data_IF_523343839982
#
_entry.id   IF_523343839982
#
_cell.length_a   1.000
_cell.length_b   1.000
_cell.length_c   1.000
_cell.angle_alpha   90.00
_cell.angle_beta   90.00
_cell.angle_gamma   90.00
#
_symmetry.space_group_name_H-M   'P 1'
#
loop_
_entity.id
_entity.type
_entity.pdbx_description
1 polymer ?
#
# COMPACT_ATOMS: atom_id res chain seq x y z
N UNK A 1 -19.86 -8.69 -4.88
CA UNK A 1 -19.45 -9.07 -3.94
C UNK A 1 -17.78 -8.59 -3.96
N UNK A 2 -17.20 -7.61 -3.01
CA UNK A 2 -16.21 -6.88 -3.23
C UNK A 2 -15.04 -7.95 -2.97
N UNK A 3 -14.31 -8.17 -4.18
CA UNK A 3 -13.40 -8.71 -4.23
C UNK A 3 -11.61 -8.36 -3.62
N UNK A 4 -11.60 -6.68 -3.57
CA UNK A 4 -10.55 -6.08 -3.62
C UNK A 4 -11.51 -5.14 -2.86
N UNK A 5 -10.30 -4.40 -1.62
CA UNK A 5 -10.60 -3.06 -1.17
C UNK A 5 -9.93 -2.27 -1.77
N UNK A 6 -10.40 -0.57 -1.56
CA UNK A 6 -9.33 0.21 -1.79
C UNK A 6 -9.20 1.02 -0.43
N UNK A 7 -8.01 1.30 -0.16
CA UNK A 7 -7.84 2.29 1.19
C UNK A 7 -6.74 3.41 0.90
N UNK A 8 -7.14 4.83 1.45
CA UNK A 8 -6.91 5.99 1.27
C UNK A 8 -6.26 6.34 2.51
N UNK A 9 -4.92 6.67 2.01
CA UNK A 9 -4.16 7.10 3.49
C UNK A 9 -3.59 8.38 2.92
N UNK A 10 -3.69 9.70 3.71
CA UNK A 10 -3.13 10.86 3.88
C UNK A 10 -2.17 10.87 4.35
N UNK A 11 -0.69 11.41 4.14
CA UNK A 11 0.55 10.83 4.92
C UNK A 11 1.01 12.57 5.42
N UNK A 12 -0.20 13.41 5.89
CA UNK A 12 0.14 14.42 5.70
C UNK A 12 0.77 15.02 7.23
N UNK A 13 1.08 13.75 8.18
CA UNK A 13 1.65 13.50 9.72
C UNK A 13 2.96 12.75 10.23
N UNK A 14 2.88 11.85 9.42
CA UNK A 14 3.11 10.16 9.75
C UNK A 14 4.45 10.04 9.72
N UNK A 15 5.28 10.43 9.56
CA UNK A 15 6.97 10.26 8.94
C UNK A 15 7.58 10.97 10.59
N UNK A 16 6.94 10.39 11.42
CA UNK A 16 8.42 10.63 12.40
C UNK A 16 8.78 9.45 12.98
N UNK A 17 10.19 9.78 12.18
CA UNK A 17 11.13 9.09 12.82
C UNK A 17 11.72 7.68 13.41
N UNK A 18 12.03 6.80 12.38
CA UNK A 18 13.17 5.96 12.86
C UNK A 18 14.32 5.33 11.57
N UNK A 19 15.57 5.89 11.98
CA UNK A 19 16.60 5.36 11.22
C UNK A 19 17.08 6.51 10.45
N UNK A 20 17.82 6.86 10.75
CA UNK A 20 19.27 8.28 10.17
C UNK A 20 19.30 7.75 8.32
N UNK A 21 19.03 6.57 8.07
CA UNK A 21 18.93 6.64 6.33
C UNK A 21 17.85 6.52 5.88
N UNK A 22 16.73 5.93 6.45
CA UNK A 22 15.64 6.95 6.12
C UNK A 22 15.41 8.09 5.86
N UNK A 23 15.58 9.11 6.88
CA UNK A 23 15.33 10.56 6.48
C UNK A 23 16.05 10.98 5.99
N UNK A 24 17.35 10.43 5.56
CA UNK A 24 18.20 11.28 4.31
C UNK A 24 17.39 10.98 2.75
N UNK A 25 16.78 9.57 2.46
CA UNK A 25 16.58 8.96 1.44
C UNK A 25 14.77 9.76 1.52
N UNK A 26 13.86 10.03 2.59
CA UNK A 26 13.17 10.58 3.17
C UNK A 26 13.15 11.96 2.37
N UNK A 27 13.91 12.88 2.97
CA UNK A 27 14.00 14.33 2.81
C UNK A 27 14.46 14.75 0.94
N UNK A 28 15.44 14.00 0.47
CA UNK A 28 15.34 13.78 -1.01
C UNK A 28 14.27 13.35 -1.78
N UNK A 29 13.37 12.32 -1.52
CA UNK A 29 12.44 11.82 -1.86
C UNK A 29 10.89 13.16 -1.79
N UNK A 30 11.14 12.59 -0.12
CA UNK A 30 9.21 13.68 -0.37
C UNK A 30 9.46 15.12 -0.02
N UNK A 31 10.64 15.83 0.65
CA UNK A 31 11.28 16.76 1.32
C UNK A 31 10.53 17.99 0.44
N UNK A 32 10.62 17.86 -1.06
CA UNK A 32 9.41 19.15 -1.92
C UNK A 32 7.86 18.85 -1.83
N UNK A 33 7.71 17.50 -1.36
CA UNK A 33 5.91 17.58 -0.82
C UNK A 33 5.76 17.45 0.20
N UNK A 34 6.63 17.92 1.90
CA UNK A 34 6.09 17.33 3.14
C UNK A 34 4.95 18.73 3.12
N UNK A 35 4.49 20.00 2.54
CA UNK A 35 3.82 20.52 2.50
C UNK A 35 2.47 20.77 1.40
N UNK A 36 2.39 19.16 1.01
CA UNK A 36 1.58 19.03 -0.50
C UNK A 36 0.76 18.02 -0.06
N UNK A 37 -0.67 18.06 -0.17
CA UNK A 37 -1.44 16.93 0.08
C UNK A 37 -0.52 15.56 -0.77
N UNK A 38 -0.35 14.67 -0.25
CA UNK A 38 -0.14 13.25 -0.28
C UNK A 38 -0.99 12.68 -0.42
N UNK A 39 -1.81 12.08 -1.67
CA UNK A 39 -2.65 11.33 -1.59
C UNK A 39 -1.93 9.68 -1.82
N UNK A 40 -2.07 8.71 -0.97
CA UNK A 40 -1.84 7.24 -1.33
C UNK A 40 -3.17 6.36 -1.77
N UNK A 41 -3.62 5.93 -2.91
CA UNK A 41 -4.62 4.58 -3.12
C UNK A 41 -4.00 3.35 -3.14
N UNK A 42 -4.39 2.55 -2.24
CA UNK A 42 -3.86 1.29 -2.06
C UNK A 42 -4.75 0.20 -2.26
N UNK A 43 -4.67 -0.31 -3.39
CA UNK A 43 -5.90 -1.78 -3.29
C UNK A 43 -4.98 -2.86 -3.20
N UNK A 44 -5.99 -3.21 -1.79
CA UNK A 44 -5.36 -4.52 -1.22
C UNK A 44 -6.37 -6.13 -1.72
N UNK A 45 -5.97 -6.56 -1.87
CA UNK A 45 -6.60 -8.46 -2.04
C UNK A 45 -6.95 -9.31 -1.25
N UNK A 46 -8.35 -9.02 -0.98
CA UNK A 46 -9.02 -9.66 0.49
C UNK A 46 -9.21 -10.74 0.30
N UNK A 47 -9.06 -11.82 -1.04
CA UNK A 47 -9.03 -12.84 -0.91
C UNK A 47 -8.70 -13.67 -1.96
N UNK A 48 -7.42 -13.50 -2.39
CA UNK A 48 -6.21 -14.01 -3.03
C UNK A 48 -6.81 -15.92 -3.03
N UNK A 49 -6.86 -16.18 -4.43
CA UNK A 49 -7.49 -17.75 -4.98
C UNK A 49 -5.63 -18.29 -4.66
N UNK A 50 -4.27 -17.75 -5.06
CA UNK A 50 -3.46 -18.40 -4.86
C UNK A 50 -2.87 -19.00 -3.64
N UNK A 51 -2.23 -20.10 -3.24
CA UNK A 51 -2.13 -20.80 -1.80
C UNK A 51 -0.73 -21.07 -1.81
N UNK A 52 0.54 -20.69 -0.97
CA UNK A 52 1.11 -20.69 -0.80
C UNK A 52 1.93 -21.66 0.50
N UNK A 53 2.74 -21.90 1.20
CA UNK A 53 3.21 -22.79 1.78
C UNK A 53 4.59 -21.99 2.71
N UNK A 54 4.23 -22.60 3.77
CA UNK A 54 4.94 -22.18 5.19
C UNK A 54 5.91 -23.20 5.58
N UNK A 55 6.82 -23.72 4.92
CA UNK A 55 7.62 -24.73 5.87
C UNK A 55 9.13 -24.53 7.17
N UNK A 56 9.09 -25.24 8.27
CA UNK A 56 10.43 -25.34 8.83
C UNK A 56 11.53 -25.75 8.24
N UNK A 57 12.43 -24.95 7.92
CA UNK A 57 13.71 -25.22 7.16
C UNK A 57 15.01 -26.33 7.82
N UNK A 58 14.51 -26.24 8.70
CA UNK A 58 14.99 -27.67 10.29
C UNK A 58 14.62 -27.28 11.34
N UNK A 59 15.33 -27.98 12.07
CA UNK A 59 14.71 -28.12 13.77
C UNK A 59 15.41 -27.34 14.40
N UNK A 60 15.93 -26.27 14.00
CA UNK A 60 16.67 -25.24 14.80
C UNK A 60 15.35 -23.88 15.10
N UNK A 61 15.10 -23.63 15.76
CA UNK A 61 14.06 -22.55 16.31
C UNK A 61 14.73 -21.31 16.08
N UNK A 62 15.95 -20.90 15.56
CA UNK A 62 16.45 -19.73 15.22
C UNK A 62 16.68 -19.81 14.45
N UNK A 63 16.27 -20.57 12.73
CA UNK A 63 16.44 -20.96 11.69
C UNK A 63 15.40 -20.04 11.05
N UNK A 64 15.57 -19.31 10.13
CA UNK A 64 14.35 -18.50 9.31
C UNK A 64 13.69 -20.05 8.65
N UNK A 65 12.19 -19.78 8.54
CA UNK A 65 11.00 -20.43 8.02
C UNK A 65 11.47 -20.56 6.23
N UNK A 66 11.16 -21.76 5.70
CA UNK A 66 10.88 -21.43 4.35
C UNK A 66 9.56 -21.14 3.69
N UNK A 67 9.69 -19.61 3.46
CA UNK A 67 8.18 -18.92 3.11
C UNK A 67 8.33 -19.14 1.44
N UNK A 68 7.06 -19.80 0.59
CA UNK A 68 7.35 -19.68 -0.93
C UNK A 68 5.29 -19.52 -0.49
N UNK A 69 5.24 -17.92 -1.02
CA UNK A 69 3.74 -17.81 -1.19
C UNK A 69 2.96 -17.78 -2.14
N UNK A 70 4.00 -18.42 -3.28
CA UNK A 70 2.97 -18.71 -4.29
C UNK A 70 2.25 -17.51 -5.09
N UNK A 71 2.71 -16.32 -4.86
CA UNK A 71 1.47 -14.78 -5.25
C UNK A 71 1.32 -15.37 -6.84
N UNK A 72 -0.01 -14.91 -7.45
CA UNK A 72 -0.11 -14.93 -8.09
C UNK A 72 -0.42 -16.19 -9.13
N UNK A 73 0.03 -17.35 -8.72
CA UNK A 73 -0.58 -18.90 -9.66
C UNK A 73 -1.85 -18.68 -9.87
N UNK A 74 -2.93 -18.26 -9.45
CA UNK A 74 -4.07 -18.09 -9.90
C UNK A 74 -4.36 -16.62 -10.90
N UNK A 75 -4.41 -17.09 -12.04
CA UNK A 75 -4.72 -15.92 -12.68
C UNK A 75 -5.57 -14.73 -12.64
N UNK A 76 -6.81 -15.30 -11.45
CA UNK A 76 -7.75 -13.97 -11.02
C UNK A 76 -6.87 -13.42 -10.60
N UNK A 77 -6.04 -13.68 -9.73
CA UNK A 77 -5.85 -12.63 -8.33
C UNK A 77 -5.23 -11.21 -9.17
N UNK A 78 -4.47 -11.67 -9.90
CA UNK A 78 -4.10 -10.57 -11.13
C UNK A 78 -5.03 -9.77 -11.53
N UNK A 79 -6.49 -10.70 -11.90
CA UNK A 79 -7.25 -9.81 -12.57
C UNK A 79 -7.71 -8.55 -11.58
N UNK A 80 -7.72 -9.27 -10.32
CA UNK A 80 -8.54 -8.67 -9.26
C UNK A 80 -7.65 -7.27 -8.64
N UNK A 81 -6.08 -7.43 -8.46
CA UNK A 81 -5.58 -6.69 -8.48
C UNK A 81 -5.69 -5.38 -9.10
N UNK A 82 -5.36 -6.12 -10.78
CA UNK A 82 -5.22 -4.76 -11.84
C UNK A 82 -6.01 -3.90 -12.22
N UNK A 83 -7.66 -4.64 -11.71
CA UNK A 83 -8.80 -4.21 -11.54
C UNK A 83 -8.74 -2.81 -10.72
N UNK A 84 -8.42 -3.22 -9.55
CA UNK A 84 -8.23 -2.24 -7.86
C UNK A 84 -7.10 -1.52 -8.28
N UNK A 85 -6.09 -1.32 -9.31
CA UNK A 85 -5.32 -0.75 -9.38
C UNK A 85 -5.74 0.33 -10.78
N UNK A 86 -6.36 0.06 -11.24
CA UNK A 86 -7.32 0.84 -12.81
C UNK A 86 -8.37 1.89 -11.25
N UNK A 87 -9.17 1.09 -10.31
CA UNK A 87 -9.98 2.11 -9.80
C UNK A 87 -9.20 3.36 -9.19
N UNK A 88 -8.15 3.18 -8.57
CA UNK A 88 -7.43 3.92 -7.86
C UNK A 88 -6.70 4.76 -9.09
N UNK A 89 -6.46 4.60 -9.90
CA UNK A 89 -6.03 5.30 -10.91
C UNK A 89 -7.26 6.62 -11.70
N UNK A 90 -8.28 5.68 -11.89
CA UNK A 90 -9.30 6.82 -11.85
C UNK A 90 -9.75 7.81 -11.42
N UNK A 91 -9.32 7.63 -9.56
CA UNK A 91 -9.90 8.83 -8.41
C UNK A 91 -8.57 9.41 -8.55
N UNK A 92 -7.05 9.13 -8.91
CA UNK A 92 -6.35 10.30 -8.92
C UNK A 92 -6.72 11.17 -10.08
N UNK A 93 -6.90 10.63 -11.20
CA UNK A 93 -7.14 12.10 -12.56
C UNK A 93 -8.17 12.53 -12.48
N UNK A 94 -9.25 12.16 -11.30
CA UNK A 94 -10.60 12.85 -10.87
C UNK A 94 -10.24 13.88 -9.67
N UNK A 95 -9.66 13.61 -9.12
CA UNK A 95 -9.25 14.44 -7.81
C UNK A 95 -8.39 16.10 -8.54
N UNK A 96 -9.37 16.89 -8.38
CA UNK A 96 -8.80 18.30 -8.59
C UNK A 96 -7.51 18.49 -7.27
N UNK A 97 -6.36 19.52 -7.77
CA UNK A 97 -5.70 19.66 -6.68
C UNK A 97 -6.21 20.72 -5.80
N UNK A 98 -6.98 19.38 -4.30
CA UNK A 98 -7.54 20.31 -3.21
C UNK A 98 -7.20 21.09 -2.65
N UNK A 99 -6.68 22.49 -2.36
CA UNK A 99 -5.51 23.07 -1.63
C UNK A 99 -6.01 23.02 -0.50
N UNK A 100 -5.46 22.24 0.66
CA UNK A 100 -6.06 22.01 1.71
C UNK A 100 -4.78 22.74 2.90
N UNK A 101 -5.29 23.85 3.49
CA UNK A 101 -4.75 24.59 4.92
C UNK A 101 -4.57 23.91 5.90
N UNK A 102 -3.72 22.86 5.99
CA UNK A 102 -3.25 22.62 7.27
C UNK A 102 -4.56 21.47 7.77
N UNK A 103 -3.63 20.29 6.77
CA UNK A 103 -4.32 18.38 6.87
C UNK A 103 -5.35 18.32 7.96
N UNK A 104 -6.45 18.42 7.93
CA UNK A 104 -7.82 17.45 8.15
C UNK A 104 -9.22 17.37 7.62
N UNK A 105 -9.45 16.73 6.83
CA UNK A 105 -10.48 15.99 6.34
C UNK A 105 -10.83 14.54 6.66
N UNK A 106 -11.73 13.71 6.71
CA UNK A 106 -11.50 12.34 6.27
C UNK A 106 -12.52 11.80 5.81
N UNK A 107 -12.70 11.40 4.21
CA UNK A 107 -13.60 11.26 3.49
C UNK A 107 -13.55 9.80 3.23
N UNK A 108 -14.04 8.59 4.10
CA UNK A 108 -13.94 7.11 2.99
C UNK A 108 -14.85 7.10 2.55
N UNK A 109 -14.96 6.65 1.19
CA UNK A 109 -16.29 6.39 0.64
C UNK A 109 -15.82 4.94 0.53
N UNK A 110 -16.65 3.84 1.20
CA UNK A 110 -16.92 2.69 0.92
C UNK A 110 -18.10 2.21 0.11
#
# INVERSE_FOLDING_TARGET
MLSYAVKFAFICSFIHESTILFFQIYKAVFGPYENWPLFACVSQHLQPKSRGTVRLKSTNPYDSPAIDPNYFENPEDLKVIVEGKWSCQKLEIKADPINIPGCNFLLIIS
#
